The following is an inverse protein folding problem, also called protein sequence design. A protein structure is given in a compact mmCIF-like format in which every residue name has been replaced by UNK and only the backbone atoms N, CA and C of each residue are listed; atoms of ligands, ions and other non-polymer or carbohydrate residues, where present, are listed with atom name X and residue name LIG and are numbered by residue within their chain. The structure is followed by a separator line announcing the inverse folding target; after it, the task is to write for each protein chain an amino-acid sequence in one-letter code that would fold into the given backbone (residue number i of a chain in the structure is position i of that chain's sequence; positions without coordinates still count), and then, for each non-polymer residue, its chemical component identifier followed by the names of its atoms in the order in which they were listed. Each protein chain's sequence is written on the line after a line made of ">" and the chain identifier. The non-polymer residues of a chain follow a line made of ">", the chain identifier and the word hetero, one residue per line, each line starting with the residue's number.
data_IF_797650941117
#
_entry.id   IF_797650941117
#
_cell.length_a   1.000
_cell.length_b   1.000
_cell.length_c   1.000
_cell.angle_alpha   90.00
_cell.angle_beta   90.00
_cell.angle_gamma   90.00
#
_symmetry.space_group_name_H-M   'P 1'
#
loop_
_entity.id
_entity.type
_entity.pdbx_description
1 polymer ?
#
# COMPACT_ATOMS: atom_id res chain seq x y z
N UNK A 1 -20.81 2.58 11.08
CA UNK A 1 -19.73 2.02 10.77
C UNK A 1 -19.47 0.81 12.59
N UNK A 2 -19.19 -0.58 11.83
CA UNK A 2 -19.03 -1.46 12.99
C UNK A 2 -17.81 -0.72 14.13
N UNK A 3 -18.04 -1.03 15.18
CA UNK A 3 -17.06 -0.35 16.32
C UNK A 3 -15.79 -1.60 15.89
N UNK A 4 -14.95 -1.42 16.59
CA UNK A 4 -13.12 -2.44 16.62
C UNK A 4 -13.33 -2.19 18.06
N UNK A 5 -12.96 -3.52 18.54
CA UNK A 5 -13.13 -4.18 20.07
C UNK A 5 -10.98 -3.54 20.08
N UNK A 6 -11.29 -2.64 21.57
CA UNK A 6 -9.78 -2.47 21.62
C UNK A 6 -9.23 -3.85 22.70
N UNK A 7 -10.15 -4.47 23.45
CA UNK A 7 -10.06 -4.79 24.45
C UNK A 7 -9.29 -6.76 24.23
N UNK A 8 -8.61 -6.54 23.52
CA UNK A 8 -7.97 -8.33 23.29
C UNK A 8 -6.83 -8.62 23.72
N UNK A 9 -6.69 -9.40 24.00
CA UNK A 9 -5.23 -10.28 25.18
C UNK A 9 -4.81 -11.47 23.88
N UNK A 10 -3.54 -11.09 23.52
CA UNK A 10 -3.22 -12.69 23.22
C UNK A 10 -1.47 -12.73 23.96
N UNK A 11 -1.73 -14.53 23.37
CA UNK A 11 -0.43 -14.82 24.14
C UNK A 11 0.29 -15.98 23.26
N UNK A 12 1.72 -15.99 23.43
CA UNK A 12 2.05 -17.03 22.33
C UNK A 12 3.08 -18.43 23.11
N UNK A 13 3.25 -18.91 22.43
CA UNK A 13 4.50 -19.80 22.48
C UNK A 13 5.44 -20.12 21.71
N UNK A 14 6.51 -20.56 21.46
CA UNK A 14 7.21 -20.41 19.81
C UNK A 14 6.29 -21.46 18.82
N UNK A 15 5.26 -22.40 18.95
CA UNK A 15 4.52 -22.96 18.21
C UNK A 15 3.28 -22.73 18.09
N UNK A 16 2.39 -22.21 18.96
CA UNK A 16 1.00 -21.50 19.00
C UNK A 16 0.81 -19.95 19.85
N UNK A 17 0.18 -19.51 18.83
CA UNK A 17 -0.40 -18.19 19.66
C UNK A 17 -2.02 -18.57 19.97
N UNK A 18 -2.16 -17.57 21.10
CA UNK A 18 -3.84 -17.50 22.26
C UNK A 18 -4.11 -16.39 21.70
N UNK A 19 -5.32 -16.06 21.20
CA UNK A 19 -5.57 -15.29 21.46
C UNK A 19 -7.34 -14.69 21.85
N UNK A 20 -7.52 -14.01 22.73
CA UNK A 20 -8.89 -13.76 23.27
C UNK A 20 -9.44 -12.54 23.34
N UNK A 21 -10.52 -12.68 22.64
CA UNK A 21 -11.67 -11.35 22.16
C UNK A 21 -13.08 -11.61 23.21
N UNK A 22 -13.06 -10.57 24.03
CA UNK A 22 -13.88 -10.61 25.08
C UNK A 22 -15.85 -10.23 23.79
N UNK A 23 -16.38 -10.68 24.23
CA UNK A 23 -17.93 -10.51 23.20
C UNK A 23 -18.94 -9.64 23.77
N UNK A 24 -18.34 -8.87 24.56
CA UNK A 24 -19.27 -7.98 25.47
C UNK A 24 -21.13 -8.27 25.98
N UNK A 25 -21.17 -9.87 25.59
CA UNK A 25 -22.80 -9.96 26.27
C UNK A 25 -23.39 -10.36 25.17
N UNK A 26 -22.74 -10.53 23.61
CA UNK A 26 -23.26 -10.91 22.41
C UNK A 26 -23.45 -12.06 22.32
N UNK A 27 -24.42 -12.62 22.02
CA UNK A 27 -24.42 -14.14 21.58
C UNK A 27 -24.11 -14.84 20.78
N UNK A 28 -23.27 -15.88 21.12
CA UNK A 28 -22.14 -16.50 20.47
C UNK A 28 -23.05 -17.38 19.10
N UNK A 29 -24.04 -16.86 18.78
CA UNK A 29 -24.99 -17.44 17.67
C UNK A 29 -24.79 -16.12 16.27
N UNK A 30 -24.95 -14.30 16.86
CA UNK A 30 -24.61 -13.81 16.44
C UNK A 30 -23.14 -13.22 16.03
N UNK A 31 -22.02 -14.36 16.29
CA UNK A 31 -20.58 -13.91 16.17
C UNK A 31 -19.72 -14.96 15.22
N UNK A 32 -20.13 -13.79 13.87
CA UNK A 32 -18.95 -15.09 12.79
C UNK A 32 -17.59 -14.58 13.06
N UNK A 33 -17.02 -16.27 12.72
CA UNK A 33 -15.45 -16.38 12.49
C UNK A 33 -15.05 -16.75 11.20
N UNK A 34 -14.00 -15.93 11.13
CA UNK A 34 -13.39 -16.34 9.59
C UNK A 34 -12.04 -16.37 10.30
N UNK A 35 -10.92 -17.72 9.91
CA UNK A 35 -9.47 -17.70 9.99
C UNK A 35 -9.17 -18.26 8.95
N UNK A 36 -8.12 -17.57 8.08
CA UNK A 36 -6.86 -17.95 7.11
C UNK A 36 -5.41 -17.66 7.24
N UNK A 37 -4.31 -17.89 6.80
CA UNK A 37 -3.32 -18.26 6.89
C UNK A 37 -2.39 -17.17 7.49
N UNK A 38 -3.16 -15.79 6.90
CA UNK A 38 -2.44 -14.72 7.59
C UNK A 38 -3.35 -13.55 8.07
N UNK A 39 -4.88 -14.12 8.08
CA UNK A 39 -6.04 -13.11 8.29
C UNK A 39 -6.86 -13.67 9.37
N UNK A 40 -6.99 -12.82 10.59
CA UNK A 40 -8.26 -13.17 11.28
C UNK A 40 -9.47 -12.78 11.20
N UNK A 41 -10.59 -12.65 10.79
CA UNK A 41 -11.71 -11.64 11.05
C UNK A 41 -13.06 -12.54 12.60
N UNK A 42 -13.54 -11.28 13.00
CA UNK A 42 -14.36 -11.71 13.91
C UNK A 42 -15.71 -10.67 13.57
N UNK A 43 -16.86 -11.24 13.36
CA UNK A 43 -17.91 -9.98 13.17
C UNK A 43 -18.62 -10.49 14.49
N UNK A 44 -19.12 -9.38 15.33
CA UNK A 44 -20.21 -9.57 16.62
C UNK A 44 -20.99 -8.22 16.21
N UNK A 45 -22.42 -8.37 16.00
CA UNK A 45 -22.68 -7.09 15.55
C UNK A 45 -22.64 -5.67 16.57
N UNK A 46 -22.51 -4.90 17.15
CA UNK A 46 -21.82 -3.83 15.64
C UNK A 46 -20.45 -3.86 16.24
N UNK A 47 -19.72 -5.28 16.42
CA UNK A 47 -18.23 -5.12 16.47
C UNK A 47 -17.99 -5.47 15.29
N UNK A 48 -16.63 -4.69 15.08
CA UNK A 48 -15.87 -6.42 14.08
C UNK A 48 -14.24 -6.19 14.69
N UNK A 49 -13.66 -7.40 14.28
CA UNK A 49 -12.21 -7.15 14.88
C UNK A 49 -11.93 -8.07 13.42
N UNK A 50 -10.93 -7.49 13.37
CA UNK A 50 -9.86 -7.41 11.99
C UNK A 50 -8.27 -7.38 12.28
N UNK A 51 -7.75 -8.73 11.75
CA UNK A 51 -6.11 -8.55 12.77
C UNK A 51 -5.92 -9.32 11.14
N UNK A 52 -4.51 -8.75 10.36
CA UNK A 52 -3.34 -9.60 9.94
C UNK A 52 -2.46 -10.30 10.91
N UNK A 53 -2.29 -11.10 10.59
CA UNK A 53 -0.92 -12.04 11.39
C UNK A 53 0.42 -11.84 10.87
N UNK A 54 1.19 -12.04 12.16
CA UNK A 54 2.44 -11.56 11.63
C UNK A 54 3.13 -12.25 10.76
N UNK A 55 3.02 -13.80 10.84
CA UNK A 55 3.49 -14.70 10.15
C UNK A 55 2.00 -15.80 9.62
N UNK A 56 2.21 -16.28 9.10
CA UNK A 56 1.60 -17.54 8.46
C UNK A 56 1.53 -18.87 9.56
N UNK A 57 0.11 -19.02 9.96
CA UNK A 57 -0.45 -20.00 10.76
C UNK A 57 -0.82 -21.06 9.78
N UNK A 58 -0.69 -22.73 10.67
CA UNK A 58 -1.66 -23.73 9.70
C UNK A 58 -3.06 -23.50 10.46
N UNK A 59 -4.29 -23.13 9.08
CA UNK A 59 -5.23 -23.09 9.83
C UNK A 59 -6.20 -24.30 9.67
N UNK A 60 -5.15 -25.31 8.90
CA UNK A 60 -5.85 -27.06 9.56
C UNK A 60 -5.83 -27.44 10.52
N UNK A 61 -4.53 -26.64 11.20
CA UNK A 61 -4.74 -27.49 12.82
C UNK A 61 -5.15 -26.08 14.13
N UNK A 62 -5.25 -24.87 13.54
CA UNK A 62 -5.76 -23.85 14.37
C UNK A 62 -6.96 -24.06 14.69
N UNK A 63 -7.14 -24.05 15.85
CA UNK A 63 -8.51 -23.74 16.36
C UNK A 63 -9.28 -22.41 16.81
N UNK A 64 -10.35 -22.23 16.50
CA UNK A 64 -11.53 -21.45 17.16
C UNK A 64 -12.60 -21.29 18.19
N UNK A 65 -12.58 -21.55 19.44
CA UNK A 65 -13.80 -21.61 20.31
C UNK A 65 -14.25 -20.46 20.80
N UNK A 66 -15.50 -19.94 20.08
CA UNK A 66 -16.55 -19.22 20.69
C UNK A 66 -17.34 -19.95 22.06
N UNK A 67 -17.02 -18.97 23.14
CA UNK A 67 -18.01 -19.22 24.28
C UNK A 67 -18.48 -18.05 23.73
N UNK A 68 -19.63 -18.05 25.62
CA UNK A 68 -20.73 -17.37 26.00
C UNK A 68 -20.23 -15.35 26.07
N UNK A 69 -18.85 -15.69 27.11
CA UNK A 69 -18.36 -14.40 26.78
C UNK A 69 -17.15 -13.74 26.17
N UNK A 70 -16.38 -14.81 25.50
CA UNK A 70 -15.53 -14.63 24.64
C UNK A 70 -14.74 -15.64 23.74
N UNK A 71 -14.01 -15.10 22.47
CA UNK A 71 -13.99 -16.02 21.29
C UNK A 71 -12.22 -16.48 21.59
N UNK A 72 -12.05 -17.56 21.83
CA UNK A 72 -10.83 -17.98 21.91
C UNK A 72 -9.98 -18.66 20.88
N UNK A 73 -8.86 -18.15 20.29
CA UNK A 73 -8.34 -18.68 19.42
C UNK A 73 -6.73 -19.56 20.01
N UNK A 74 -6.88 -20.27 18.97
CA UNK A 74 -5.29 -21.07 19.26
C UNK A 74 -4.91 -21.27 18.19
N UNK A 75 -3.81 -21.05 17.27
CA UNK A 75 -3.58 -20.69 16.11
C UNK A 75 -1.96 -21.19 16.35
N UNK A 76 -2.13 -22.62 15.32
CA UNK A 76 -0.53 -23.25 14.70
C UNK A 76 0.17 -22.24 14.25
N UNK A 77 1.55 -22.06 14.33
CA UNK A 77 2.39 -21.06 13.41
C UNK A 77 2.88 -22.61 12.64
N UNK A 78 3.16 -21.80 11.25
CA UNK A 78 3.44 -22.91 10.41
C UNK A 78 5.12 -22.75 10.16
N UNK A 79 6.08 -21.99 11.40
CA UNK A 79 7.39 -21.67 11.32
C UNK A 79 7.27 -21.51 12.87
N UNK A 80 8.09 -21.83 14.10
CA UNK A 80 8.51 -21.90 15.13
C UNK A 80 9.17 -20.60 15.56
N UNK A 81 8.72 -19.30 15.40
CA UNK A 81 9.17 -17.83 15.96
C UNK A 81 8.42 -17.57 17.00
N UNK A 82 9.23 -16.64 17.80
CA UNK A 82 8.38 -15.78 18.76
C UNK A 82 7.55 -14.49 17.56
N UNK A 83 6.39 -14.00 17.79
CA UNK A 83 6.46 -12.99 17.58
C UNK A 83 6.44 -11.56 18.31
N UNK A 84 6.80 -10.30 17.75
CA UNK A 84 7.38 -9.38 18.52
C UNK A 84 5.31 -8.91 18.76
N UNK A 85 4.90 -8.69 17.34
CA UNK A 85 3.59 -8.23 17.47
C UNK A 85 2.76 -9.33 17.19
N UNK A 86 1.35 -8.91 17.13
CA UNK A 86 0.54 -9.75 16.51
C UNK A 86 0.38 -9.72 15.47
N UNK A 87 0.27 -8.63 14.63
CA UNK A 87 -0.18 -7.80 13.55
C UNK A 87 1.30 -7.52 12.54
N UNK A 88 1.30 -7.88 11.64
CA UNK A 88 2.57 -7.49 11.11
C UNK A 88 2.51 -5.94 10.63
N UNK A 89 3.77 -5.21 11.15
CA UNK A 89 3.61 -3.42 11.04
C UNK A 89 3.63 -3.05 9.96
N UNK A 90 2.32 -2.78 9.29
CA UNK A 90 2.24 -2.35 8.13
C UNK A 90 0.50 -1.64 8.01
N UNK A 91 0.19 -0.59 9.11
CA UNK A 91 -1.03 -0.19 8.80
C UNK A 91 -1.40 0.05 10.61
N UNK A 92 -1.05 1.80 10.79
CA UNK A 92 -1.38 2.70 11.91
C UNK A 92 -1.30 1.93 13.15
N UNK A 93 -0.40 2.38 13.72
CA UNK A 93 0.11 2.43 15.21
C UNK A 93 -0.85 3.65 15.29
N UNK A 94 -1.92 3.64 16.31
CA UNK A 94 -2.21 4.51 17.28
C UNK A 94 -1.19 3.88 18.16
N UNK A 95 -0.30 4.53 19.28
CA UNK A 95 0.55 4.27 20.31
C UNK A 95 -0.77 5.06 21.63
N UNK A 96 -1.12 4.47 22.32
CA UNK A 96 -1.78 4.88 23.43
C UNK A 96 -0.91 4.29 24.69
N UNK A 97 -0.62 5.01 25.00
CA UNK A 97 0.33 5.06 26.15
C UNK A 97 -0.55 5.10 27.19
N UNK A 98 -0.61 3.91 28.33
CA UNK A 98 -1.03 4.95 29.72
C UNK A 98 0.20 3.62 30.66
N UNK A 99 -0.12 4.34 32.13
CA UNK A 99 1.03 4.22 33.17
C UNK A 99 0.23 3.40 34.06
N UNK A 100 1.42 2.07 34.63
CA UNK A 100 1.94 1.46 35.50
C UNK A 100 0.80 1.88 36.95
N UNK A 101 -0.18 0.96 37.40
CA UNK A 101 -0.74 0.75 38.67
C UNK A 101 -1.44 0.30 38.96
N UNK A 102 -1.21 -0.65 39.88
CA UNK A 102 -2.07 -1.90 40.79
C UNK A 102 -2.78 -2.96 40.89
N UNK A 103 -2.00 -3.99 41.81
CA UNK A 103 -2.32 -5.27 42.21
C UNK A 103 -3.58 -5.33 42.10
N UNK A 104 -4.04 -6.47 42.21
CA UNK A 104 -4.86 -7.44 43.49
C UNK A 104 -5.34 -9.10 42.60
N UNK A 105 -5.21 -10.44 43.39
CA UNK A 105 -5.62 -11.36 43.15
C UNK A 105 -6.81 -11.44 43.49
N UNK A 106 -7.50 -12.44 41.81
CA UNK A 106 -8.41 -13.70 42.42
C UNK A 106 -8.50 -14.59 41.83
N UNK A 107 -8.34 -16.21 42.30
CA UNK A 107 -8.46 -17.55 41.31
C UNK A 107 -9.75 -18.20 40.97
N UNK A 108 -9.88 -18.31 39.79
CA UNK A 108 -11.55 -19.39 38.95
C UNK A 108 -11.36 -20.41 38.96
N UNK A 109 -11.83 -21.13 39.10
CA UNK A 109 -11.92 -23.41 39.61
C UNK A 109 -11.91 -23.64 38.10
N UNK A 110 -11.65 -24.90 38.06
CA UNK A 110 -11.66 -25.78 37.02
C UNK A 110 -12.82 -26.07 36.51
N UNK A 111 -12.85 -26.29 34.78
CA UNK A 111 -13.62 -26.83 33.97
C UNK A 111 -14.25 -27.94 33.57
N UNK A 112 -15.50 -28.09 33.27
CA UNK A 112 -15.91 -29.63 32.96
C UNK A 112 -15.24 -30.03 31.35
N UNK A 113 -15.63 -31.25 31.48
CA UNK A 113 -15.42 -31.75 30.04
C UNK A 113 -16.37 -31.54 29.08
N UNK A 114 -15.59 -32.11 27.31
CA UNK A 114 -16.01 -31.76 26.46
C UNK A 114 -16.80 -32.65 25.58
N UNK A 115 -18.05 -32.66 24.72
CA UNK A 115 -18.62 -33.73 23.66
C UNK A 115 -18.84 -33.10 22.54
N UNK A 116 -18.51 -33.80 21.18
CA UNK A 116 -18.31 -33.41 20.04
C UNK A 116 -20.13 -33.66 19.27
N UNK A 117 -20.90 -32.88 18.75
CA UNK A 117 -21.43 -32.98 18.36
C UNK A 117 -21.46 -32.59 16.64
N UNK A 118 -22.00 -33.21 15.95
CA UNK A 118 -21.96 -33.35 14.53
C UNK A 118 -22.71 -32.78 13.42
N UNK A 119 -22.67 -32.06 12.49
CA UNK A 119 -23.56 -31.21 12.16
C UNK A 119 -23.90 -31.64 10.56
N UNK A 120 -24.80 -31.28 9.39
CA UNK A 120 -24.81 -31.88 8.11
C UNK A 120 -25.66 -30.90 7.82
N UNK A 121 -24.94 -30.73 6.44
CA UNK A 121 -25.91 -28.91 5.94
C UNK A 121 -26.68 -29.81 4.74
N UNK A 122 -28.17 -28.64 4.57
CA UNK A 122 -28.49 -29.13 3.80
C UNK A 122 -28.11 -28.65 2.58
N UNK A 123 -29.10 -28.58 1.37
CA UNK A 123 -29.28 -28.70 -0.06
C UNK A 123 -29.51 -27.32 -0.31
N UNK A 124 -29.24 -26.40 -1.11
CA UNK A 124 -29.61 -24.69 -1.23
C UNK A 124 -30.67 -25.21 -2.78
N UNK A 125 -31.88 -25.25 -2.10
CA UNK A 125 -32.99 -25.00 -3.04
C UNK A 125 -33.76 -23.88 -3.65
N UNK A 126 -33.17 -23.19 -4.52
CA UNK A 126 -34.05 -21.41 -5.24
C UNK A 126 -34.95 -22.58 -6.09
N UNK A 127 -36.18 -21.62 -5.17
CA UNK A 127 -37.59 -22.07 -6.05
C UNK A 127 -38.09 -21.06 -7.44
N UNK A 128 -37.24 -21.42 -8.00
CA UNK A 128 -37.40 -20.55 -9.39
C UNK A 128 -37.92 -21.71 -10.53
N UNK A 129 -39.26 -21.72 -11.18
CA UNK A 129 -39.70 -22.14 -12.50
C UNK A 129 -38.44 -22.41 -13.35
N UNK A 130 -38.33 -23.70 -13.61
CA UNK A 130 -37.63 -24.29 -14.80
C UNK A 130 -38.03 -23.61 -15.99
N UNK A 131 -37.24 -22.24 -16.67
CA UNK A 131 -37.20 -22.04 -17.87
C UNK A 131 -35.83 -20.75 -18.18
N UNK A 132 -35.39 -20.47 -17.05
CA UNK A 132 -34.32 -19.10 -16.87
C UNK A 132 -33.85 -19.79 -15.78
N UNK A 133 -33.02 -20.42 -15.96
CA UNK A 133 -31.69 -20.64 -15.29
C UNK A 133 -30.69 -19.75 -15.92
N UNK A 134 -30.19 -18.72 -14.76
CA UNK A 134 -29.16 -17.65 -15.21
C UNK A 134 -27.86 -18.22 -14.45
N UNK A 135 -28.00 -19.28 -13.66
CA UNK A 135 -26.39 -19.89 -13.15
C UNK A 135 -25.24 -19.94 -13.82
N UNK A 136 -25.46 -20.34 -15.15
CA UNK A 136 -24.27 -20.71 -15.93
C UNK A 136 -23.72 -18.93 -16.28
N UNK A 137 -24.97 -17.97 -16.31
CA UNK A 137 -24.69 -16.57 -16.74
C UNK A 137 -23.58 -16.25 -15.68
N UNK A 138 -24.40 -16.02 -14.15
CA UNK A 138 -23.82 -15.77 -12.91
C UNK A 138 -22.56 -16.42 -12.48
N UNK A 139 -22.27 -17.84 -12.86
CA UNK A 139 -20.71 -18.55 -12.95
C UNK A 139 -19.70 -17.74 -14.14
N UNK A 140 -20.40 -17.34 -14.96
CA UNK A 140 -19.23 -16.69 -15.97
C UNK A 140 -19.04 -15.18 -15.49
N UNK A 141 -20.13 -14.63 -14.74
CA UNK A 141 -19.80 -13.47 -14.22
C UNK A 141 -18.97 -13.26 -13.38
N UNK A 142 -18.97 -14.13 -11.98
CA UNK A 142 -18.26 -14.05 -11.15
C UNK A 142 -16.86 -14.55 -11.73
N UNK A 143 -16.29 -15.41 -13.19
CA UNK A 143 -15.37 -16.05 -13.21
C UNK A 143 -14.69 -14.82 -13.99
N UNK A 144 -15.47 -14.14 -14.30
CA UNK A 144 -14.85 -12.52 -15.28
C UNK A 144 -14.53 -11.46 -14.14
N UNK A 145 -15.28 -10.94 -13.22
CA UNK A 145 -14.78 -10.77 -12.02
C UNK A 145 -13.47 -11.00 -11.50
N UNK A 146 -13.46 -12.04 -11.04
CA UNK A 146 -11.85 -12.93 -10.54
C UNK A 146 -10.93 -13.30 -11.54
N UNK A 147 -11.39 -12.96 -13.01
CA UNK A 147 -10.58 -12.71 -13.84
C UNK A 147 -10.07 -11.29 -14.14
N UNK A 148 -10.86 -10.29 -13.97
CA UNK A 148 -10.53 -8.75 -13.87
C UNK A 148 -9.49 -8.55 -12.27
N UNK A 149 -9.84 -9.02 -11.48
CA UNK A 149 -9.48 -8.73 -10.00
C UNK A 149 -7.67 -9.10 -9.66
N UNK A 150 -7.54 -10.39 -10.50
CA UNK A 150 -6.48 -11.30 -11.06
C UNK A 150 -5.64 -10.20 -12.09
N UNK A 151 -6.15 -9.71 -13.08
CA UNK A 151 -5.52 -8.79 -13.91
C UNK A 151 -4.88 -7.42 -13.28
N UNK A 152 -5.50 -6.99 -12.41
CA UNK A 152 -5.23 -5.54 -11.84
C UNK A 152 -4.27 -5.88 -10.79
N UNK A 153 -4.07 -6.88 -10.33
CA UNK A 153 -3.18 -7.38 -9.26
C UNK A 153 -1.73 -8.90 -9.97
N UNK A 154 -2.05 -8.51 -11.20
CA UNK A 154 -0.52 -9.32 -11.91
C UNK A 154 0.29 -8.76 -12.76
N UNK A 155 -0.27 -7.22 -12.01
CA UNK A 155 0.61 -6.60 -11.98
C UNK A 155 2.26 -7.06 -11.29
N UNK A 156 2.52 -8.50 -10.40
CA UNK A 156 2.98 -8.35 -9.31
C UNK A 156 3.81 -9.82 -9.98
N UNK A 157 3.73 -10.57 -11.20
CA UNK A 157 4.33 -12.06 -11.17
C UNK A 157 5.85 -11.22 -12.37
N UNK A 158 5.77 -10.06 -12.36
CA UNK A 158 7.11 -9.42 -13.20
C UNK A 158 8.08 -9.62 -11.96
N UNK A 159 7.91 -9.82 -10.80
CA UNK A 159 9.16 -10.02 -9.59
C UNK A 159 9.70 -11.00 -9.46
N UNK A 160 9.17 -12.69 -9.66
CA UNK A 160 9.53 -14.03 -9.43
C UNK A 160 10.60 -14.10 -9.86
N UNK A 161 10.74 -13.94 -11.34
CA UNK A 161 12.09 -13.78 -12.20
C UNK A 161 13.43 -13.05 -11.98
N UNK A 162 12.95 -12.04 -11.37
CA UNK A 162 14.13 -11.29 -10.99
C UNK A 162 15.09 -11.58 -10.37
N UNK A 163 16.41 -11.65 -11.21
CA UNK A 163 17.93 -11.48 -9.83
C UNK A 163 17.48 -11.16 -8.70
N UNK A 164 18.66 -11.49 -7.95
CA UNK A 164 18.58 -10.90 -6.65
C UNK A 164 18.89 -9.57 -6.59
N UNK A 165 20.12 -9.24 -7.23
CA UNK A 165 20.21 -8.15 -7.80
C UNK A 165 19.52 -6.89 -8.39
N UNK A 166 18.61 -7.53 -9.15
CA UNK A 166 17.18 -6.55 -9.77
C UNK A 166 16.40 -6.20 -8.50
N UNK A 167 16.17 -6.74 -7.43
CA UNK A 167 15.56 -6.47 -6.16
C UNK A 167 16.50 -5.29 -5.37
N UNK A 168 17.10 -4.91 -5.97
CA UNK A 168 18.26 -3.64 -5.36
C UNK A 168 17.59 -2.09 -6.36
N UNK A 169 17.07 -1.27 -5.40
CA UNK A 169 16.82 0.10 -5.91
C UNK A 169 17.21 0.94 -6.69
N UNK A 170 18.46 0.83 -5.87
CA UNK A 170 19.67 1.35 -6.67
C UNK A 170 20.26 0.84 -7.89
N UNK A 171 19.84 -0.53 -7.88
CA UNK A 171 20.74 -0.81 -8.94
C UNK A 171 19.80 -1.15 -10.18
N UNK A 172 18.48 -0.64 -10.64
CA UNK A 172 17.55 -0.39 -11.10
C UNK A 172 17.14 1.05 -11.30
N UNK A 173 18.00 1.78 -10.62
CA UNK A 173 17.94 3.25 -10.72
C UNK A 173 19.16 3.25 -11.52
N UNK A 174 19.86 2.80 -11.40
CA UNK A 174 21.41 3.23 -12.59
C UNK A 174 21.19 1.89 -13.82
N UNK A 175 20.10 1.05 -13.91
CA UNK A 175 20.36 0.63 -15.25
C UNK A 175 19.12 1.48 -15.67
N UNK A 176 18.05 2.28 -14.98
CA UNK A 176 17.55 3.12 -15.73
C UNK A 176 18.19 4.32 -16.21
N UNK A 177 19.47 4.60 -15.97
CA UNK A 177 20.19 5.75 -16.08
C UNK A 177 21.15 5.38 -17.51
N UNK A 178 21.39 3.81 -17.36
CA UNK A 178 21.93 3.36 -18.79
C UNK A 178 21.26 3.34 -19.84
N UNK A 179 19.71 2.64 -19.94
CA UNK A 179 18.81 3.31 -20.91
C UNK A 179 18.63 4.43 -21.33
N UNK A 180 18.41 5.29 -20.21
CA UNK A 180 18.43 6.77 -20.86
C UNK A 180 19.53 7.56 -21.28
N UNK A 181 20.93 6.91 -21.30
CA UNK A 181 21.84 6.97 -22.03
C UNK A 181 21.52 6.84 -23.15
N UNK A 182 21.40 5.66 -23.75
CA UNK A 182 20.92 5.33 -24.71
C UNK A 182 19.94 5.71 -25.61
N UNK A 183 19.20 6.89 -25.00
CA UNK A 183 18.03 7.43 -25.42
C UNK A 183 16.78 6.37 -25.32
N UNK A 184 16.69 5.03 -24.83
CA UNK A 184 15.74 4.23 -24.79
C UNK A 184 14.68 4.52 -23.73
N UNK A 185 14.09 5.56 -23.82
CA UNK A 185 12.84 5.96 -22.53
C UNK A 185 12.28 5.56 -21.88
N UNK A 186 11.74 4.71 -23.14
CA UNK A 186 10.35 3.94 -22.36
C UNK A 186 11.09 2.58 -21.78
N UNK A 187 12.12 2.12 -22.02
CA UNK A 187 12.82 0.89 -21.53
C UNK A 187 13.16 1.50 -20.06
N UNK A 188 13.50 2.80 -19.75
CA UNK A 188 14.24 3.54 -18.59
C UNK A 188 13.07 3.51 -18.00
N UNK A 189 12.12 4.36 -18.10
CA UNK A 189 10.38 4.30 -17.02
C UNK A 189 10.15 3.05 -16.86
N UNK A 190 10.20 1.81 -17.45
CA UNK A 190 9.78 0.74 -16.93
C UNK A 190 10.73 -0.12 -15.65
N UNK A 191 12.40 0.73 -15.75
CA UNK A 191 13.24 0.33 -14.68
C UNK A 191 12.94 1.31 -13.63
N UNK A 192 12.26 2.32 -13.62
CA UNK A 192 12.72 3.39 -12.80
C UNK A 192 11.19 3.18 -11.80
N UNK A 193 10.35 2.28 -12.62
CA UNK A 193 8.26 2.01 -12.21
C UNK A 193 9.01 0.75 -11.39
N UNK A 194 9.76 -0.15 -11.77
CA UNK A 194 10.37 -1.73 -10.74
C UNK A 194 10.91 -0.90 -9.45
N UNK A 195 11.35 0.23 -9.95
CA UNK A 195 12.41 0.34 -8.60
C UNK A 195 11.28 1.18 -7.50
N UNK A 196 10.67 1.91 -8.01
CA UNK A 196 9.42 2.45 -7.23
C UNK A 196 8.68 1.66 -6.64
N UNK A 197 8.41 0.66 -7.34
CA UNK A 197 7.58 -0.62 -6.70
C UNK A 197 8.11 -0.95 -5.42
N UNK A 198 9.37 -1.12 -5.58
CA UNK A 198 10.65 -1.49 -4.46
C UNK A 198 10.93 -0.74 -2.95
N UNK A 199 11.21 0.48 -3.86
CA UNK A 199 11.27 1.75 -2.24
C UNK A 199 10.56 2.90 -3.76
N UNK A 200 9.45 3.43 -2.66
CA UNK A 200 8.50 4.40 -3.44
C UNK A 200 9.22 5.61 -2.48
N UNK A 201 9.95 5.79 -1.81
CA UNK A 201 10.64 6.84 -0.63
C UNK A 201 11.47 7.43 -1.17
N UNK A 202 12.17 6.90 -2.28
CA UNK A 202 13.63 7.33 -3.25
C UNK A 202 12.92 8.67 -3.94
N UNK A 203 12.66 9.92 -3.65
CA UNK A 203 12.59 11.02 -4.84
C UNK A 203 13.43 11.07 -5.84
N UNK A 204 14.74 10.76 -5.93
CA UNK A 204 15.52 10.44 -7.56
C UNK A 204 15.07 10.19 -8.18
N UNK A 205 14.31 8.87 -7.93
CA UNK A 205 13.56 7.67 -9.28
C UNK A 205 12.32 8.48 -10.02
N UNK A 206 11.73 9.11 -8.98
CA UNK A 206 10.21 10.07 -9.65
C UNK A 206 11.07 11.16 -10.82
N UNK A 207 12.29 11.95 -10.11
CA UNK A 207 12.66 12.96 -10.93
C UNK A 207 13.30 12.47 -12.17
N UNK A 208 14.20 10.70 -11.88
CA UNK A 208 14.42 10.64 -13.47
C UNK A 208 13.32 9.98 -14.14
N UNK A 209 12.28 9.46 -13.78
CA UNK A 209 11.38 9.36 -14.67
C UNK A 209 11.00 10.28 -15.59
N UNK A 210 10.28 11.51 -14.34
CA UNK A 210 10.10 13.05 -15.44
C UNK A 210 10.87 13.13 -16.11
N UNK A 211 11.97 12.83 -16.61
CA UNK A 211 12.94 13.44 -17.25
C UNK A 211 12.94 12.37 -18.23
N UNK A 212 12.65 11.16 -18.25
CA UNK A 212 11.86 10.68 -19.44
C UNK A 212 10.61 10.83 -20.03
N UNK A 213 10.12 11.22 -19.38
CA UNK A 213 8.27 11.79 -19.30
C UNK A 213 7.98 12.67 -20.35
N UNK A 214 9.51 13.60 -19.63
CA UNK A 214 9.86 15.10 -20.44
C UNK A 214 10.27 14.70 -21.91
N UNK A 215 11.21 14.15 -22.22
CA UNK A 215 11.88 13.13 -23.53
C UNK A 215 10.30 12.78 -24.35
N UNK A 216 9.81 11.82 -24.05
CA UNK A 216 8.77 11.52 -24.75
C UNK A 216 7.38 12.34 -24.77
N UNK A 217 7.26 13.94 -24.37
CA UNK A 217 6.30 14.67 -24.34
C UNK A 217 5.11 13.96 -23.87
N UNK A 218 5.16 13.18 -22.31
CA UNK A 218 3.90 12.67 -21.50
C UNK A 218 3.99 13.62 -20.91
N UNK A 219 3.83 14.93 -20.55
CA UNK A 219 3.90 16.45 -19.63
C UNK A 219 3.77 15.85 -18.34
N UNK A 220 1.75 15.91 -18.37
CA UNK A 220 1.04 15.56 -17.33
C UNK A 220 1.94 14.78 -16.55
N UNK A 221 2.18 13.09 -16.73
CA UNK A 221 3.10 12.75 -16.12
C UNK A 221 4.04 12.98 -15.48
N UNK A 222 4.95 13.67 -16.80
CA UNK A 222 6.47 14.72 -16.10
C UNK A 222 5.43 15.41 -14.75
N UNK A 223 4.53 16.24 -14.27
CA UNK A 223 4.63 17.14 -13.66
C UNK A 223 3.97 16.34 -12.10
N UNK A 224 2.91 15.28 -12.63
CA UNK A 224 3.12 14.58 -11.46
C UNK A 224 4.14 13.57 -10.54
N UNK A 225 5.22 13.29 -11.47
CA UNK A 225 6.37 13.02 -10.88
C UNK A 225 7.15 14.14 -10.64
N UNK A 226 7.49 15.28 -10.63
CA UNK A 226 8.17 16.09 -10.67
C UNK A 226 7.31 16.43 -9.32
N UNK A 227 5.85 16.78 -9.05
CA UNK A 227 5.28 17.26 -8.18
C UNK A 227 5.54 16.15 -6.61
N UNK A 228 5.77 14.28 -6.90
CA UNK A 228 5.72 13.77 -6.01
C UNK A 228 6.76 13.83 -5.83
N UNK A 229 8.05 14.03 -6.07
CA UNK A 229 9.19 14.38 -5.84
C UNK A 229 9.98 15.33 -5.05
N UNK A 230 9.00 16.42 -5.11
CA UNK A 230 9.13 17.96 -4.49
C UNK A 230 8.38 17.53 -3.01
N UNK A 231 7.16 16.62 -3.10
CA UNK A 231 6.57 16.39 -1.72
C UNK A 231 7.65 15.47 -0.86
N UNK A 232 8.21 14.37 -1.19
CA UNK A 232 9.44 13.65 -0.97
C UNK A 232 10.61 14.79 -0.29
N UNK A 233 11.10 15.60 -0.74
CA UNK A 233 11.86 16.25 -0.77
C UNK A 233 11.93 17.35 0.63
N UNK A 234 10.53 17.07 1.31
CA UNK A 234 9.96 17.81 1.92
C UNK A 234 10.48 17.05 3.89
N UNK A 235 11.48 17.70 4.84
CA UNK A 235 11.24 19.31 4.69
C UNK A 235 12.84 19.53 3.38
N UNK A 236 13.18 21.03 3.32
CA UNK A 236 14.12 21.60 2.50
C UNK A 236 15.05 21.40 3.31
N UNK A 237 16.44 20.86 3.05
CA UNK A 237 17.55 20.65 3.80
C UNK A 237 18.54 21.26 2.34
N UNK A 238 20.14 21.32 3.03
CA UNK A 238 20.95 21.56 1.88
C UNK A 238 21.44 20.87 0.92
N UNK A 239 21.61 19.65 2.03
CA UNK A 239 21.98 18.49 0.82
C UNK A 239 20.93 18.34 -0.49
N UNK A 240 19.80 18.23 -0.20
CA UNK A 240 18.91 18.11 -0.99
C UNK A 240 18.39 19.47 -1.91
N UNK A 241 18.60 20.25 -2.10
CA UNK A 241 19.08 21.46 -2.44
C UNK A 241 18.67 21.54 -4.11
N UNK A 242 20.10 20.50 -4.90
CA UNK A 242 20.03 20.71 -6.14
C UNK A 242 19.12 19.73 -6.99
N UNK A 243 18.11 18.40 -6.01
CA UNK A 243 17.45 17.45 -6.21
C UNK A 243 16.12 18.69 -6.51
N UNK A 244 15.87 18.83 -5.44
CA UNK A 244 14.56 20.35 -4.99
C UNK A 244 14.45 21.09 -6.75
N UNK A 245 15.96 21.86 -6.90
CA UNK A 245 16.20 22.75 -8.01
C UNK A 245 15.62 22.01 -9.13
N UNK A 246 16.28 20.37 -9.67
CA UNK A 246 15.63 19.78 -10.33
C UNK A 246 14.29 19.86 -10.42
N UNK A 247 13.89 19.23 -9.62
CA UNK A 247 12.64 19.13 -9.50
C UNK A 247 11.65 20.00 -10.48
N UNK A 248 11.90 21.13 -9.82
CA UNK A 248 10.71 22.48 -10.00
C UNK A 248 11.30 22.36 -11.40
N UNK A 249 12.65 22.40 -11.88
CA UNK A 249 12.77 22.93 -13.38
C UNK A 249 12.39 21.80 -14.33
N UNK A 250 12.54 21.00 -13.99
CA UNK A 250 11.54 19.75 -14.62
C UNK A 250 9.94 20.43 -14.68
N UNK A 251 9.14 20.39 -14.11
CA UNK A 251 7.90 20.53 -13.48
C UNK A 251 7.62 21.79 -14.40
N UNK A 252 8.58 22.74 -14.37
CA UNK A 252 8.29 24.15 -15.11
C UNK A 252 8.39 23.71 -16.47
N UNK A 253 9.61 22.95 -16.82
CA UNK A 253 9.54 22.95 -18.34
C UNK A 253 8.44 22.03 -18.58
N UNK A 254 8.17 21.17 -18.68
CA UNK A 254 6.63 20.62 -19.03
C UNK A 254 5.56 21.33 -18.51
N UNK A 255 4.94 22.51 -17.86
CA UNK A 255 4.47 23.52 -17.85
C UNK A 255 4.48 24.22 -19.14
N UNK A 256 5.60 24.72 -19.27
CA UNK A 256 5.84 25.55 -20.20
C UNK A 256 5.75 24.60 -21.67
N UNK A 257 5.87 24.11 -22.03
CA UNK A 257 5.08 22.67 -22.69
C UNK A 257 3.70 22.34 -23.02
N UNK A 258 3.17 23.03 -22.20
CA UNK A 258 1.61 22.65 -22.15
C UNK A 258 0.58 24.13 -22.03
N UNK A 259 1.98 24.85 -22.32
CA UNK A 259 1.58 26.74 -22.80
C UNK A 259 1.42 27.34 -21.41
N UNK A 260 1.39 26.78 -20.27
CA UNK A 260 1.41 27.22 -19.21
C UNK A 260 2.37 27.79 -18.45
N UNK A 261 2.59 28.67 -18.76
CA UNK A 261 3.83 29.71 -18.99
C UNK A 261 4.47 30.66 -17.50
N UNK A 262 2.82 30.54 -16.76
CA UNK A 262 2.73 31.68 -15.77
C UNK A 262 3.26 30.55 -14.13
N UNK A 263 2.53 29.28 -14.66
CA UNK A 263 2.97 28.00 -13.77
C UNK A 263 4.50 27.62 -13.75
N UNK A 264 4.66 27.66 -15.27
CA UNK A 264 6.34 27.38 -15.28
C UNK A 264 7.44 28.65 -14.86
N UNK A 265 6.90 29.73 -14.82
CA UNK A 265 7.38 30.57 -14.25
C UNK A 265 7.87 30.53 -13.01
N UNK A 266 6.55 30.18 -11.97
CA UNK A 266 6.79 30.18 -10.28
C UNK A 266 7.95 29.33 -9.80
N UNK A 267 7.38 27.75 -11.15
CA UNK A 267 8.66 26.71 -10.92
C UNK A 267 10.08 27.32 -11.26
N UNK A 268 10.24 28.13 -12.47
CA UNK A 268 11.33 28.69 -12.56
C UNK A 268 11.88 29.72 -11.29
N UNK A 269 11.40 30.25 -11.06
CA UNK A 269 11.14 31.54 -9.74
C UNK A 269 11.59 30.51 -8.64
N UNK A 270 10.95 29.71 -8.25
CA UNK A 270 11.38 28.66 -6.61
C UNK A 270 12.74 28.41 -7.22
N UNK A 271 13.37 27.79 -8.48
CA UNK A 271 14.67 26.64 -8.64
C UNK A 271 15.64 28.05 -9.03
N UNK A 272 15.24 29.14 -8.92
CA UNK A 272 16.08 30.59 -9.11
C UNK A 272 16.33 31.10 -7.25
N UNK A 273 15.28 30.64 -6.41
CA UNK A 273 15.58 30.98 -5.27
C UNK A 273 16.60 30.23 -4.70
N UNK A 274 16.67 28.82 -5.13
CA UNK A 274 17.60 27.51 -4.42
C UNK A 274 18.67 27.48 -5.15
N UNK A 275 19.29 27.82 -6.54
CA UNK A 275 20.61 28.39 -6.84
C UNK A 275 19.80 29.03 -7.34
N UNK A 276 21.08 30.63 -7.63
CA UNK A 276 20.60 31.68 -8.33
C UNK A 276 22.03 31.65 -8.88
N UNK A 277 22.54 31.52 -8.56
CA UNK A 277 23.73 31.07 -9.60
C UNK A 277 24.00 30.42 -11.38
N UNK A 278 22.40 29.68 -11.41
CA UNK A 278 22.65 29.14 -12.17
C UNK A 278 22.17 29.73 -13.50
N UNK A 279 22.97 29.88 -14.36
CA UNK A 279 22.93 30.49 -15.64
C UNK A 279 21.78 30.00 -16.59
N UNK A 280 21.62 28.87 -16.76
CA UNK A 280 20.82 28.29 -17.74
C UNK A 280 19.49 28.29 -17.35
N UNK A 281 19.30 28.39 -15.85
CA UNK A 281 18.05 28.63 -15.54
C UNK A 281 17.42 29.61 -15.34
N UNK A 282 18.50 30.68 -15.33
CA UNK A 282 17.77 32.47 -15.10
C UNK A 282 17.48 32.66 -17.05
N UNK A 283 18.25 32.03 -17.64
CA UNK A 283 18.15 32.55 -19.32
C UNK A 283 16.72 31.33 -19.57
N UNK A 284 16.42 30.43 -19.30
CA UNK A 284 15.09 30.09 -19.64
C UNK A 284 13.96 30.42 -18.92
N UNK A 285 14.23 31.25 -17.77
CA UNK A 285 13.06 32.18 -16.91
C UNK A 285 13.11 33.41 -17.96
N UNK A 286 14.24 33.91 -18.07
CA UNK A 286 14.06 35.25 -19.11
C UNK A 286 13.13 34.87 -20.49
N UNK A 287 13.54 33.69 -20.95
CA UNK A 287 12.95 33.29 -22.45
C UNK A 287 10.96 33.51 -22.14
N UNK A 288 10.88 32.65 -21.11
CA UNK A 288 9.53 32.18 -20.60
C UNK A 288 9.04 33.91 -20.19
N UNK A 289 9.43 34.93 -19.58
CA UNK A 289 8.99 36.31 -19.46
C UNK A 289 8.70 37.20 -20.87
N UNK A 290 9.38 36.67 -21.65
CA UNK A 290 9.78 37.23 -23.14
C UNK A 290 8.09 36.81 -23.74
N UNK A 291 8.25 34.86 -23.85
CA UNK A 291 6.57 34.58 -24.25
C UNK A 291 5.64 35.34 -23.69
N UNK A 292 5.68 35.55 -22.13
CA UNK A 292 4.40 36.04 -21.43
C UNK A 292 4.49 37.40 -21.68
N UNK A 293 5.35 38.29 -22.15
CA UNK A 293 5.21 39.70 -22.59
C UNK A 293 5.00 39.85 -24.01
N UNK A 294 4.84 39.10 -24.55
CA UNK A 294 4.22 38.80 -25.88
C UNK A 294 5.58 39.50 -27.15
N UNK A 295 6.37 39.19 -26.45
CA UNK A 295 7.25 40.05 -27.47
C UNK A 295 8.32 38.95 -28.58
N UNK A 296 7.96 38.03 -28.56
CA UNK A 296 8.44 36.57 -29.40
C UNK A 296 7.71 36.64 -30.81
N UNK A 297 6.41 37.03 -30.38
CA UNK A 297 5.33 37.03 -31.74
C UNK A 297 5.49 37.62 -32.96
N UNK A 298 6.86 38.41 -33.14
CA UNK A 298 7.36 38.90 -34.38
C UNK A 298 8.89 38.05 -34.88
N UNK A 299 8.22 36.74 -35.15
CA UNK A 299 9.55 36.16 -36.07
C UNK A 299 9.23 34.91 -37.03
N UNK A 300 9.14 36.18 -38.51
CA UNK A 300 8.73 35.30 -39.66
C UNK A 300 8.02 33.94 -39.78
#
# INVERSE_FOLDING_TARGET
>A
MPLQPSDYSWQQTPTTVFLSLPLRGVCARDADVFCAESYLKVNFPPFLFEVFLYAPIDDGNSKAKIGNDAVIFTLYKKEAVMWETLCMSGGRHLEIIFPEELAEEDRVPAPRSAGSISVSFTPRVFPTALRESQAAQEEEWLHKQAQAQRAMNTDAPEFGDLKEEEKNPEWLKEKGNKLFATENYLAAINAYNLAIRLNSKMPVLYLNRAACHLKLKNLHKAIEDSSTALELLTPPVADNADARMKAHVRRGAAFCQLELYVEGLQDYEAALRIDPANTTVQNDAEKIRNVIQGTELKSQ
#
